data_IF_343700351521
#
_entry.id   IF_343700351521
#
_cell.length_a   1.000
_cell.length_b   1.000
_cell.length_c   1.000
_cell.angle_alpha   90.00
_cell.angle_beta   90.00
_cell.angle_gamma   90.00
#
_symmetry.space_group_name_H-M   'P 1'
#
loop_
_entity.id
_entity.type
_entity.pdbx_description
1 polymer ?
#
# COMPACT_ATOMS: atom_id res chain seq x y z
N UNK A 1 -11.85 14.87 -13.21
CA UNK A 1 -13.35 15.17 -12.59
C UNK A 1 -12.67 15.36 -11.25
N UNK A 2 -12.17 15.11 -10.13
CA UNK A 2 -12.15 15.27 -8.82
C UNK A 2 -12.36 16.37 -8.64
N UNK A 3 -11.72 17.06 -9.34
CA UNK A 3 -12.01 19.23 -8.69
C UNK A 3 -12.78 19.56 -9.22
N UNK A 4 -13.18 19.09 -10.62
CA UNK A 4 -14.82 19.54 -10.70
C UNK A 4 -15.74 19.30 -9.78
N UNK A 5 -15.78 18.11 -9.59
CA UNK A 5 -16.91 17.69 -8.60
C UNK A 5 -16.90 18.34 -7.10
N UNK A 6 -15.47 18.42 -6.29
CA UNK A 6 -15.28 19.11 -5.15
C UNK A 6 -15.76 20.44 -5.60
N UNK A 7 -15.29 21.26 -6.78
CA UNK A 7 -15.81 22.41 -6.73
C UNK A 7 -17.65 22.56 -6.13
N UNK A 8 -18.19 21.49 -7.22
CA UNK A 8 -19.70 21.79 -7.22
C UNK A 8 -20.56 21.23 -5.63
N UNK A 9 -18.90 20.89 -4.82
CA UNK A 9 -20.03 21.08 -3.24
C UNK A 9 -19.36 19.37 -3.17
N UNK A 10 -19.08 18.64 -4.05
CA UNK A 10 -18.82 17.28 -3.31
C UNK A 10 -18.08 16.73 -2.67
N UNK A 11 -18.17 15.95 -1.94
CA UNK A 11 -16.61 15.26 -1.35
C UNK A 11 -16.10 14.02 -2.05
N UNK A 12 -15.30 14.54 -2.42
CA UNK A 12 -15.00 13.08 -3.52
C UNK A 12 -13.96 12.31 -2.99
N UNK A 13 -14.01 10.62 -2.66
CA UNK A 13 -13.05 9.81 -2.26
C UNK A 13 -12.71 8.95 -3.55
N UNK A 14 -11.20 9.30 -3.76
CA UNK A 14 -10.40 9.62 -5.41
C UNK A 14 -9.02 7.96 -4.22
N UNK A 15 -9.72 6.97 -5.19
CA UNK A 15 -8.90 6.01 -5.05
C UNK A 15 -7.39 5.88 -6.22
N UNK A 16 -7.56 6.85 -6.92
CA UNK A 16 -6.07 6.67 -7.89
C UNK A 16 -5.12 7.24 -7.13
N UNK A 17 -3.91 7.35 -8.53
CA UNK A 17 -2.67 7.62 -7.17
C UNK A 17 -2.20 9.00 -7.31
N UNK A 18 -3.14 9.74 -8.06
CA UNK A 18 -3.44 11.50 -8.54
C UNK A 18 -3.20 12.18 -7.11
N UNK A 19 -4.01 11.40 -6.21
CA UNK A 19 -3.90 12.84 -5.26
C UNK A 19 -3.32 12.35 -3.86
N UNK A 20 -2.66 11.36 -3.91
CA UNK A 20 -2.01 10.71 -2.62
C UNK A 20 -0.71 11.48 -1.88
N UNK A 21 0.29 11.53 -3.05
CA UNK A 21 0.78 12.96 -2.39
C UNK A 21 0.90 14.27 -2.51
N UNK A 22 -0.40 14.90 -3.06
CA UNK A 22 -0.91 15.80 -2.80
C UNK A 22 -0.43 16.61 -1.56
N UNK A 23 -0.12 17.75 -1.24
CA UNK A 23 0.05 18.26 0.54
C UNK A 23 -1.32 18.95 0.96
N UNK A 24 -2.35 19.11 0.18
CA UNK A 24 -3.66 19.99 0.21
C UNK A 24 -4.58 18.78 0.08
N UNK A 25 -4.17 17.51 -0.08
CA UNK A 25 -5.31 16.28 -0.19
C UNK A 25 -5.03 15.18 0.85
N UNK A 26 -6.18 14.83 1.88
CA UNK A 26 -5.51 14.11 2.86
C UNK A 26 -5.65 13.01 2.31
N UNK A 27 -4.58 11.85 3.03
CA UNK A 27 -4.34 10.28 2.53
C UNK A 27 -5.00 9.61 3.61
N UNK A 28 -5.97 8.68 3.72
CA UNK A 28 -6.29 8.55 4.84
C UNK A 28 -6.93 7.00 5.09
N UNK A 29 -6.54 6.64 6.01
CA UNK A 29 -6.53 5.39 6.76
C UNK A 29 -7.88 5.63 8.04
N UNK A 30 -8.70 5.26 7.76
CA UNK A 30 -9.49 5.61 9.51
C UNK A 30 -9.35 5.76 10.06
N UNK A 31 -8.74 4.18 10.62
CA UNK A 31 -8.14 3.48 11.78
C UNK A 31 -7.16 4.50 12.20
N UNK A 32 -6.64 5.56 11.43
CA UNK A 32 -5.04 5.92 11.97
C UNK A 32 -5.41 7.64 12.04
N UNK A 33 -5.91 8.05 10.57
CA UNK A 33 -5.76 9.47 10.84
C UNK A 33 -6.54 9.62 10.29
N UNK A 34 -8.21 9.88 10.37
CA UNK A 34 -9.70 10.05 10.48
C UNK A 34 -9.24 11.39 10.60
N UNK A 35 -8.87 11.94 11.62
CA UNK A 35 -8.64 13.49 11.91
C UNK A 35 -8.16 14.41 10.73
N UNK A 36 -7.16 13.60 9.73
CA UNK A 36 -6.65 14.51 8.94
C UNK A 36 -7.96 15.21 7.75
N UNK A 37 -8.89 14.62 7.82
CA UNK A 37 -10.08 14.86 7.01
C UNK A 37 -10.77 16.28 7.91
N UNK A 38 -10.67 17.38 6.97
CA UNK A 38 -10.84 18.88 7.37
C UNK A 38 -12.74 18.80 7.64
N UNK A 39 -13.18 19.98 7.77
CA UNK A 39 -14.58 20.07 7.65
C UNK A 39 -15.28 20.30 6.11
N UNK A 40 -14.24 20.65 5.20
CA UNK A 40 -14.47 20.55 3.79
C UNK A 40 -13.08 19.97 2.84
N UNK A 41 -13.04 18.70 2.57
CA UNK A 41 -11.76 17.94 2.24
C UNK A 41 -11.99 19.23 0.95
N UNK A 42 -13.21 18.91 0.08
CA UNK A 42 -13.34 18.57 -1.06
C UNK A 42 -12.85 17.07 -2.11
N UNK A 43 -11.61 16.62 -1.52
CA UNK A 43 -11.04 15.19 -2.35
C UNK A 43 -10.30 14.75 -1.09
N UNK A 44 -10.81 13.28 -0.82
CA UNK A 44 -10.00 12.22 0.33
C UNK A 44 -9.26 11.31 -1.04
N UNK A 45 -7.72 10.84 -0.69
CA UNK A 45 -7.04 10.40 -1.09
C UNK A 45 -7.34 8.89 -0.37
N UNK A 46 -7.34 7.93 -1.05
CA UNK A 46 -7.46 6.62 -0.66
C UNK A 46 -6.07 5.85 -0.96
N UNK A 47 -5.11 5.20 0.23
CA UNK A 47 -4.15 4.65 -0.05
C UNK A 47 -4.37 3.65 -1.53
N UNK A 48 -2.74 3.21 -1.70
CA UNK A 48 -2.25 1.72 -2.38
C UNK A 48 -2.98 0.42 -1.96
N UNK A 49 -3.18 -0.39 -2.18
CA UNK A 49 -3.86 -1.93 -1.93
C UNK A 49 -2.75 -2.25 -0.75
N UNK A 50 -1.73 -2.13 -1.12
CA UNK A 50 -0.67 -3.27 -0.28
C UNK A 50 -0.19 -1.65 1.15
N UNK A 51 0.20 -0.53 0.69
CA UNK A 51 0.00 0.11 1.85
C UNK A 51 -1.17 -0.05 2.94
N UNK A 52 -2.46 0.17 2.30
CA UNK A 52 -3.32 0.42 3.62
C UNK A 52 -3.44 -0.90 4.14
N UNK A 53 -3.36 -1.87 3.86
CA UNK A 53 -3.23 -3.09 5.29
C UNK A 53 -2.04 -3.45 5.78
N UNK A 54 -0.64 -2.67 5.38
CA UNK A 54 0.56 -2.55 5.81
C UNK A 54 0.32 -1.54 7.26
N UNK A 55 -0.21 -0.78 6.99
CA UNK A 55 0.06 0.77 7.86
C UNK A 55 -0.33 0.50 9.25
N UNK A 56 -1.63 -0.45 9.25
CA UNK A 56 -2.58 -0.74 10.39
C UNK A 56 -1.55 -1.66 11.58
N UNK A 57 -0.97 -2.45 11.38
CA UNK A 57 -0.26 -3.21 12.01
C UNK A 57 1.26 -2.28 12.78
N UNK A 58 1.42 -1.52 11.80
CA UNK A 58 2.59 -0.22 11.89
C UNK A 58 2.09 1.14 12.96
N UNK A 59 0.88 1.16 12.68
CA UNK A 59 0.26 2.15 13.81
C UNK A 59 0.48 1.59 15.12
N UNK A 60 0.09 0.79 15.25
CA UNK A 60 -0.21 -0.44 16.62
C UNK A 60 1.18 -0.17 17.25
N UNK A 61 2.43 -0.48 16.23
CA UNK A 61 3.64 -0.28 16.96
C UNK A 61 4.22 1.14 17.27
N UNK A 62 3.51 2.12 16.68
CA UNK A 62 4.41 3.76 17.27
C UNK A 62 4.26 3.68 18.25
N UNK A 63 3.62 3.53 19.09
CA UNK A 63 4.46 3.72 20.89
C UNK A 63 5.88 3.28 20.83
N UNK A 64 6.42 2.27 20.51
CA UNK A 64 7.99 2.07 20.48
C UNK A 64 8.55 2.20 20.00
N UNK A 65 8.56 3.52 18.82
CA UNK A 65 9.48 4.36 18.15
C UNK A 65 9.56 3.20 16.81
N UNK A 66 8.74 3.94 15.83
CA UNK A 66 9.30 3.00 14.44
C UNK A 66 10.80 3.87 14.08
N UNK A 67 11.51 2.38 13.64
CA UNK A 67 13.16 3.28 13.53
C UNK A 67 13.12 3.26 11.58
N UNK A 68 12.96 1.64 11.58
CA UNK A 68 12.95 1.19 9.82
C UNK A 68 12.44 0.18 9.95
N UNK A 69 11.77 0.00 8.31
CA UNK A 69 10.47 -0.88 7.84
C UNK A 69 11.09 -1.48 6.44
N UNK A 70 10.84 -3.25 6.62
CA UNK A 70 11.20 -3.34 4.97
C UNK A 70 9.92 -4.08 4.66
N UNK A 71 9.33 -3.57 3.68
CA UNK A 71 8.16 -4.64 3.26
C UNK A 71 8.55 -5.28 2.11
N UNK A 72 8.41 -6.51 2.17
CA UNK A 72 8.26 -7.69 1.00
C UNK A 72 7.04 -8.09 0.62
N UNK A 73 5.78 -7.35 -0.39
CA UNK A 73 4.72 -8.14 -0.91
C UNK A 73 4.73 -9.45 -1.37
N UNK A 74 3.79 -9.71 -1.64
CA UNK A 74 3.54 -11.32 -2.52
C UNK A 74 1.70 -10.37 -2.98
N UNK A 75 2.13 -9.90 -4.39
CA UNK A 75 0.96 -9.48 -4.89
C UNK A 75 -0.19 -10.03 -5.97
N UNK A 76 -1.02 -10.42 -5.68
CA UNK A 76 -2.04 -11.15 -6.56
C UNK A 76 -2.75 -10.43 -7.60
N UNK A 77 -2.76 -10.82 -9.07
CA UNK A 77 -2.89 -10.82 -10.32
C UNK A 77 -4.14 -9.54 -10.18
N UNK A 78 -5.21 -9.87 -9.65
CA UNK A 78 -6.61 -8.94 -9.48
C UNK A 78 -5.95 -7.43 -9.01
N UNK A 79 -4.58 -7.01 -8.41
CA UNK A 79 -4.47 -5.89 -8.41
C UNK A 79 -3.82 -5.39 -9.63
N UNK A 80 -4.00 -5.76 -10.36
CA UNK A 80 -3.32 -5.35 -11.96
C UNK A 80 -4.62 -5.09 -12.74
N UNK A 81 -5.75 -5.10 -11.90
CA UNK A 81 -7.14 -5.38 -12.48
C UNK A 81 -7.55 -6.60 -14.20
N UNK A 82 -8.39 -6.46 -14.82
CA UNK A 82 -8.86 -7.88 -15.83
C UNK A 82 -7.78 -8.12 -15.98
N UNK A 83 -7.09 -7.53 -16.88
CA UNK A 83 -5.73 -7.61 -17.59
C UNK A 83 -4.76 -8.56 -16.81
N UNK A 84 -4.72 -8.56 -15.81
CA UNK A 84 -4.07 -9.60 -14.86
C UNK A 84 -4.41 -10.73 -14.73
N UNK A 85 -5.65 -10.84 -14.12
CA UNK A 85 -6.08 -12.24 -14.18
C UNK A 85 -6.34 -12.90 -15.58
N UNK A 86 -7.13 -12.20 -16.55
CA UNK A 86 -7.03 -12.50 -18.43
C UNK A 86 -5.56 -13.18 -17.98
N UNK A 87 -4.51 -12.97 -17.97
CA UNK A 87 -3.08 -13.07 -18.20
C UNK A 87 -2.89 -14.64 -17.45
N UNK A 88 -3.12 -14.61 -16.44
CA UNK A 88 -3.32 -15.18 -15.26
C UNK A 88 -3.37 -16.75 -16.34
N UNK A 89 -5.15 -17.10 -15.97
CA UNK A 89 -5.80 -17.66 -16.97
C UNK A 89 -5.56 -18.02 -18.26
N UNK A 90 -4.89 -17.12 -19.10
CA UNK A 90 -4.11 -17.66 -20.36
C UNK A 90 -2.64 -18.31 -19.70
N UNK A 91 -2.34 -18.07 -18.99
CA UNK A 91 -1.16 -18.98 -18.73
C UNK A 91 -1.66 -20.47 -18.21
N UNK A 92 -3.09 -20.71 -17.52
CA UNK A 92 -3.05 -21.89 -17.44
C UNK A 92 -3.05 -22.88 -18.53
N UNK A 93 -3.19 -22.25 -19.47
CA UNK A 93 -3.12 -23.24 -21.32
C UNK A 93 -1.67 -22.57 -21.66
N UNK A 94 -1.18 -23.15 -22.53
CA UNK A 94 0.53 -22.98 -22.98
C UNK A 94 0.22 -21.92 -24.48
N UNK A 95 0.06 -20.80 -23.50
CA UNK A 95 -0.15 -19.46 -24.19
C UNK A 95 1.15 -18.28 -23.93
N UNK A 96 1.24 -17.83 -24.66
CA UNK A 96 2.50 -16.41 -24.24
C UNK A 96 1.42 -15.26 -23.23
N UNK A 97 1.82 -14.65 -22.17
CA UNK A 97 1.57 -13.83 -21.37
C UNK A 97 1.55 -12.51 -22.41
N UNK A 98 0.51 -11.75 -22.55
CA UNK A 98 -0.21 -10.31 -23.15
C UNK A 98 0.20 -8.98 -21.95
N UNK A 99 0.08 -9.07 -20.73
CA UNK A 99 -0.02 -8.30 -19.78
C UNK A 99 1.33 -8.26 -19.05
N UNK A 100 1.82 -9.43 -18.53
CA UNK A 100 2.99 -9.03 -17.89
C UNK A 100 4.25 -9.63 -18.63
N UNK A 101 5.01 -9.26 -18.18
CA UNK A 101 6.56 -9.15 -19.13
C UNK A 101 7.07 -10.89 -19.22
N UNK A 102 6.39 -11.09 -18.39
CA UNK A 102 6.92 -13.15 -18.27
C UNK A 102 5.97 -14.11 -18.10
N UNK A 103 5.90 -15.26 -18.14
CA UNK A 103 4.73 -16.08 -17.77
C UNK A 103 4.45 -16.00 -16.52
N UNK A 104 3.47 -15.74 -15.59
CA UNK A 104 3.17 -15.55 -14.39
C UNK A 104 3.27 -16.53 -13.88
N UNK A 105 2.60 -17.79 -14.17
CA UNK A 105 2.00 -19.08 -13.56
C UNK A 105 3.43 -20.14 -13.75
N UNK A 106 3.86 -20.37 -11.92
CA UNK A 106 4.88 -20.75 -11.78
C UNK A 106 6.16 -19.55 -11.49
N UNK A 107 5.72 -18.32 -11.30
CA UNK A 107 6.58 -17.88 -11.31
C UNK A 107 6.50 -16.60 -10.75
N UNK A 108 7.54 -15.57 -10.14
CA UNK A 108 7.55 -14.84 -9.17
C UNK A 108 7.80 -13.55 -10.41
N UNK A 109 7.17 -12.13 -10.04
CA UNK A 109 7.62 -10.99 -11.02
C UNK A 109 7.66 -9.80 -10.33
N UNK A 110 9.33 -9.57 -9.63
CA UNK A 110 9.59 -8.37 -9.20
C UNK A 110 9.61 -7.11 -9.82
N UNK A 111 8.81 -6.54 -10.61
CA UNK A 111 8.37 -5.44 -11.38
C UNK A 111 6.55 -5.53 -11.36
N UNK A 112 6.27 -4.46 -10.18
CA UNK A 112 4.61 -4.08 -10.11
C UNK A 112 4.91 -2.67 -10.34
N UNK A 113 4.35 -2.40 -11.27
CA UNK A 113 3.84 -0.98 -11.95
C UNK A 113 5.64 -0.81 -13.34
N UNK A 114 5.53 0.26 -13.75
CA UNK A 114 6.83 0.54 -14.31
C UNK A 114 8.26 1.30 -13.19
N UNK A 115 9.62 0.99 -13.76
CA UNK A 115 10.68 1.14 -13.13
C UNK A 115 10.76 2.63 -12.79
N UNK A 116 11.14 3.22 -12.10
CA UNK A 116 12.22 4.73 -12.18
C UNK A 116 13.06 5.06 -12.30
N UNK A 117 13.81 6.12 -12.59
CA UNK A 117 15.29 6.09 -12.57
C UNK A 117 16.30 5.55 -11.41
N UNK A 118 15.58 6.08 -10.11
CA UNK A 118 16.51 5.29 -8.71
C UNK A 118 16.49 3.95 -9.01
N UNK A 119 16.01 2.88 -9.96
CA UNK A 119 15.67 1.39 -9.84
C UNK A 119 14.72 1.08 -8.85
N UNK A 120 13.66 1.77 -8.23
CA UNK A 120 12.81 1.39 -7.67
C UNK A 120 11.62 1.10 -8.52
N UNK A 121 10.32 0.04 -8.62
CA UNK A 121 8.92 0.57 -9.13
C UNK A 121 8.13 1.47 -8.92
N UNK A 122 7.34 2.09 -9.46
CA UNK A 122 6.02 3.08 -8.86
C UNK A 122 5.40 2.66 -7.74
N UNK A 123 5.27 1.27 -7.83
CA UNK A 123 4.77 0.44 -6.60
C UNK A 123 5.57 0.54 -5.41
N UNK A 124 6.20 0.54 -5.68
CA UNK A 124 7.46 0.44 -4.15
C UNK A 124 7.34 1.90 -3.40
N UNK A 125 8.08 2.90 -4.59
CA UNK A 125 7.71 4.16 -4.22
C UNK A 125 6.40 4.69 -3.36
N UNK A 126 5.03 4.19 -4.13
CA UNK A 126 3.90 4.31 -3.14
C UNK A 126 4.44 3.70 -2.19
N UNK A 127 4.66 2.67 -1.85
CA UNK A 127 4.49 2.04 -0.16
C UNK A 127 5.53 3.11 0.62
N UNK A 128 6.53 3.23 0.34
CA UNK A 128 7.53 4.27 1.00
C UNK A 128 6.92 5.51 1.09
N UNK A 129 6.45 6.40 0.36
CA UNK A 129 5.48 7.96 0.61
C UNK A 129 4.22 8.00 1.04
N UNK A 130 3.72 6.91 1.06
CA UNK A 130 2.40 6.29 1.60
C UNK A 130 2.29 6.54 3.03
N UNK A 131 3.45 5.46 3.11
CA UNK A 131 3.37 4.94 4.42
C UNK A 131 4.34 6.34 5.78
N UNK A 132 4.72 7.12 4.84
CA UNK A 132 5.56 8.34 5.76
C UNK A 132 4.52 9.56 6.38
N UNK A 133 3.12 9.53 5.09
CA UNK A 133 2.19 10.36 5.18
C UNK A 133 1.17 9.74 5.98
N UNK A 134 0.87 8.96 6.01
CA UNK A 134 -0.38 8.08 6.47
C UNK A 134 0.33 8.20 8.13
N UNK A 135 1.15 7.99 8.09
CA UNK A 135 1.74 7.32 9.90
C UNK A 135 2.24 8.88 10.62
N UNK A 136 2.42 10.15 9.85
CA UNK A 136 3.29 11.15 10.15
C UNK A 136 5.13 11.30 10.49
N UNK A 137 5.34 10.43 9.62
CA UNK A 137 7.11 10.15 9.69
C UNK A 137 7.46 10.30 8.88
N UNK A 138 7.39 11.43 8.12
CA UNK A 138 8.29 11.90 6.78
C UNK A 138 9.91 11.44 6.53
N UNK A 139 10.39 11.23 7.95
CA UNK A 139 11.81 10.45 8.10
C UNK A 139 11.75 9.60 8.38
N UNK A 140 11.09 8.49 8.60
CA UNK A 140 11.19 7.15 8.74
C UNK A 140 11.99 6.62 7.86
N UNK A 141 12.70 5.64 7.97
CA UNK A 141 13.49 4.45 6.89
C UNK A 141 12.65 3.90 6.43
N UNK A 142 12.08 3.30 5.04
CA UNK A 142 11.46 2.52 4.73
C UNK A 142 12.02 2.16 3.41
N UNK A 143 11.68 0.94 3.17
CA UNK A 143 12.13 0.10 2.27
C UNK A 143 11.20 -0.84 1.85
N UNK A 144 10.92 -1.16 0.20
CA UNK A 144 9.97 -1.98 -0.47
C UNK A 144 10.42 -3.12 -0.85
N UNK A 145 10.38 -4.27 -1.84
CA UNK A 145 10.30 -5.27 -2.64
C UNK A 145 9.01 -5.67 -2.86
N UNK A 146 8.39 -5.12 -4.12
CA UNK A 146 7.09 -5.78 -4.71
C UNK A 146 7.13 -6.94 -5.62
N UNK A 147 6.14 -7.79 -5.40
CA UNK A 147 6.73 -8.88 -6.21
C UNK A 147 5.27 -9.31 -6.73
N UNK A 148 4.75 -9.72 -8.07
CA UNK A 148 3.64 -10.07 -8.19
C UNK A 148 3.88 -11.40 -8.52
N UNK A 149 2.79 -12.04 -7.90
CA UNK A 149 2.66 -13.66 -7.51
C UNK A 149 1.71 -14.74 -8.33
N UNK A 150 1.40 -15.40 -8.79
CA UNK A 150 0.07 -16.11 -9.24
C UNK A 150 -0.74 -16.60 -8.68
N UNK A 151 -1.46 -15.77 -8.23
CA UNK A 151 -2.62 -15.41 -7.28
C UNK A 151 -3.64 -15.23 -7.70
N UNK A 152 -4.65 -15.49 -7.64
CA UNK A 152 -6.21 -14.89 -7.78
C UNK A 152 -6.53 -13.36 -7.35
N UNK A 153 -6.65 -13.25 -6.30
CA UNK A 153 -7.35 -12.06 -5.06
C UNK A 153 -6.17 -12.31 -3.87
N UNK A 154 -6.18 -11.21 -3.24
CA UNK A 154 -5.81 -10.92 -2.18
C UNK A 154 -3.91 -10.75 -1.95
N UNK A 155 -3.98 -9.69 -1.39
CA UNK A 155 -2.03 -9.37 -1.12
C UNK A 155 -1.55 -9.70 0.05
N UNK A 156 -0.91 -10.76 0.06
CA UNK A 156 0.23 -10.73 1.26
C UNK A 156 1.54 -10.07 1.71
N UNK A 157 1.80 -9.41 2.90
CA UNK A 157 3.12 -8.39 2.85
C UNK A 157 3.35 -9.48 4.01
N UNK A 158 4.86 -9.58 4.14
CA UNK A 158 5.97 -9.26 4.97
C UNK A 158 6.33 -7.96 5.20
N UNK A 159 6.36 -8.21 6.79
CA UNK A 159 6.96 -6.63 7.21
C UNK A 159 8.33 -6.51 8.37
N UNK A 160 9.37 -6.16 7.80
CA UNK A 160 10.48 -6.26 8.98
C UNK A 160 10.58 -4.88 9.85
N UNK A 161 10.68 -5.07 11.21
CA UNK A 161 10.66 -3.90 11.21
C UNK A 161 11.67 -3.91 12.96
N UNK A 162 12.13 -2.27 12.80
CA UNK A 162 13.18 -2.19 13.78
C UNK A 162 12.52 -0.76 14.67
N UNK A 163 12.31 -1.15 15.52
CA UNK A 163 12.10 -0.15 16.84
C UNK A 163 12.89 0.24 17.56
N UNK A 164 12.87 1.56 18.05
CA UNK A 164 13.63 2.64 18.95
C UNK A 164 13.71 2.05 20.48
N UNK A 165 12.62 1.36 21.18
CA UNK A 165 12.42 1.26 22.41
C UNK A 165 12.61 -0.23 22.81
N UNK A 166 12.78 -0.91 23.84
CA UNK A 166 12.79 -2.40 23.90
C UNK A 166 11.41 -2.64 24.51
N UNK A 167 10.87 -3.70 24.06
CA UNK A 167 9.78 -4.08 23.92
C UNK A 167 10.09 -5.40 24.66
N UNK A 168 7.96 -6.34 25.30
CA UNK A 168 8.35 -7.44 25.48
C UNK A 168 7.08 -8.01 24.52
N UNK A 169 7.62 -9.30 24.03
CA UNK A 169 6.63 -9.65 22.93
C UNK A 169 5.41 -9.52 23.05
N UNK A 170 5.04 -10.00 24.77
CA UNK A 170 3.19 -9.67 24.49
C UNK A 170 2.74 -8.25 24.67
N UNK A 171 3.16 -7.35 24.86
CA UNK A 171 2.88 -6.15 24.63
C UNK A 171 2.58 -5.85 23.21
N UNK A 172 3.52 -6.23 21.95
CA UNK A 172 3.46 -6.18 21.26
C UNK A 172 1.95 -6.84 20.32
N UNK A 173 1.80 -7.91 21.07
CA UNK A 173 0.95 -8.93 20.48
C UNK A 173 -0.59 -8.24 21.09
N UNK A 174 -0.60 -7.86 22.50
CA UNK A 174 -1.45 -7.14 22.78
C UNK A 174 -1.84 -5.99 21.92
N UNK A 175 -1.05 -4.97 21.49
CA UNK A 175 -0.82 -3.66 20.78
C UNK A 175 -1.73 -4.02 19.55
N UNK A 176 -1.58 -5.35 19.01
CA UNK A 176 -2.03 -5.67 17.30
C UNK A 176 -3.41 -6.38 17.81
N UNK A 177 -3.39 -6.36 19.05
CA UNK A 177 -5.08 -7.30 19.10
C UNK A 177 -5.68 -6.27 19.59
N UNK A 178 -5.69 -5.13 19.87
CA UNK A 178 -5.93 -3.77 20.03
C UNK A 178 -6.37 -3.19 18.85
N UNK A 179 -5.72 -3.05 17.90
CA UNK A 179 -5.41 -2.13 16.56
C UNK A 179 -7.23 -2.52 16.16
N UNK A 180 -7.54 -1.50 15.57
CA UNK A 180 -9.10 -1.45 14.82
C UNK A 180 -8.61 -1.88 13.33
N UNK A 181 -9.23 -2.87 13.13
CA UNK A 181 -8.86 -3.20 11.34
C UNK A 181 -7.71 -4.91 11.50
N UNK A 182 -7.35 -4.83 12.84
CA UNK A 182 -6.72 -6.39 12.77
C UNK A 182 -7.64 -7.35 13.27
N UNK A 183 -7.59 -8.64 12.72
CA UNK A 183 -8.06 -9.76 12.86
C UNK A 183 -7.04 -10.68 13.63
#
# INVERSE_FOLDING_TARGET
YAPIAAKAGCIVVDNSSQWRMDPNVPLVVPEINLNHVQANPGIIANPNCSTIQSVLPLNALKAWGLKRVVYTTYQAVSGSGQKGVDDLERNLKPLPSTFYPKNILHNVIPQSDVFLPNGDTKEERKMIDETRKILDLPNLAVTATCVRVPVLNGHSVAINVELENAFELQDILDALAKQEGIR
#
